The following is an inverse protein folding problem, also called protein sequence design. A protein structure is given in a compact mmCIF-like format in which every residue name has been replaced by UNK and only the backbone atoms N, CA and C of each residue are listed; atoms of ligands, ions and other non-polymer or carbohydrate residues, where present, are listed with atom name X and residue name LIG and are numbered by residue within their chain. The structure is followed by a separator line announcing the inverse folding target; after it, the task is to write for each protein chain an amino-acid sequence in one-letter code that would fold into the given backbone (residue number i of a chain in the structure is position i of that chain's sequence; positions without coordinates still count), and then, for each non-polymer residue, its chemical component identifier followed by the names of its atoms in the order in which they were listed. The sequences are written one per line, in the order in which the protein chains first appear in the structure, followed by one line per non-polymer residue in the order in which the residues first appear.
data_IF_090579132174
#
_entry.id   IF_090579132174
#
_cell.length_a   1.000
_cell.length_b   1.000
_cell.length_c   1.000
_cell.angle_alpha   90.00
_cell.angle_beta   90.00
_cell.angle_gamma   90.00
#
_symmetry.space_group_name_H-M   'P 1'
#
loop_
_entity.id
_entity.type
_entity.pdbx_description
1 polymer ?
#
# COMPACT_ATOMS: atom_id res chain seq x y z
N UNK A 1 36.37 12.51 -2.55
CA UNK A 1 35.69 13.19 -1.09
C UNK A 1 34.20 13.77 -1.49
N UNK A 2 33.37 13.40 -0.59
CA UNK A 2 31.81 13.82 -0.93
C UNK A 2 31.33 14.49 0.37
N UNK A 3 30.82 15.81 0.44
CA UNK A 3 30.51 16.65 1.53
C UNK A 3 29.25 16.23 2.44
N UNK A 4 28.74 15.15 1.85
CA UNK A 4 27.65 14.57 2.20
C UNK A 4 26.92 13.09 1.45
N UNK A 5 26.40 12.33 2.36
CA UNK A 5 25.43 11.04 1.93
C UNK A 5 24.75 10.80 2.06
N UNK A 6 23.19 11.14 1.41
CA UNK A 6 21.65 10.48 1.09
C UNK A 6 21.61 9.04 1.61
N UNK A 7 21.29 8.52 2.52
CA UNK A 7 20.14 7.41 3.04
C UNK A 7 19.21 6.84 2.60
N UNK A 8 19.31 6.58 2.22
CA UNK A 8 17.58 5.95 1.07
C UNK A 8 17.37 4.59 0.85
N UNK A 9 17.73 4.16 1.41
CA UNK A 9 17.77 2.39 0.96
C UNK A 9 16.44 1.69 1.48
N UNK A 10 15.44 2.15 1.39
CA UNK A 10 14.25 1.59 1.73
C UNK A 10 13.49 1.87 3.42
N UNK A 11 12.56 0.58 3.36
CA UNK A 11 11.88 0.53 4.67
C UNK A 11 11.60 -0.43 5.43
N UNK A 12 12.06 -0.84 6.77
CA UNK A 12 11.83 -2.06 7.56
C UNK A 12 10.25 -2.05 8.36
N UNK A 13 9.61 -2.80 8.89
CA UNK A 13 8.77 -2.90 10.23
C UNK A 13 9.54 -2.77 11.60
N UNK A 14 9.04 -2.19 12.42
CA UNK A 14 9.36 -1.53 13.39
C UNK A 14 8.60 -2.08 14.30
N UNK A 15 8.60 -3.74 13.96
CA UNK A 15 7.73 -5.05 14.92
C UNK A 15 8.64 -5.39 15.90
N UNK A 16 9.95 -5.66 16.09
CA UNK A 16 10.78 -6.77 16.87
C UNK A 16 10.21 -6.77 18.62
N UNK A 17 9.38 -5.52 18.94
CA UNK A 17 9.70 -4.82 20.60
C UNK A 17 8.39 -4.74 20.59
N UNK A 18 7.47 -5.25 19.69
CA UNK A 18 6.31 -5.46 19.67
C UNK A 18 4.87 -6.18 20.78
N UNK A 19 6.06 -7.40 21.03
CA UNK A 19 5.34 -8.46 22.07
C UNK A 19 4.89 -9.38 20.88
N UNK A 20 4.53 -9.65 19.85
CA UNK A 20 3.76 -10.08 18.73
C UNK A 20 3.79 -11.74 18.67
N UNK A 21 5.13 -12.57 19.20
CA UNK A 21 5.03 -13.85 19.57
C UNK A 21 4.30 -14.17 20.73
N UNK A 22 4.17 -13.06 21.75
CA UNK A 22 3.57 -13.44 22.80
C UNK A 22 2.02 -13.57 22.55
N UNK A 23 1.43 -12.55 21.55
CA UNK A 23 0.46 -12.59 21.53
C UNK A 23 0.24 -13.55 20.54
N UNK A 24 0.72 -14.10 19.74
CA UNK A 24 0.33 -15.30 18.77
C UNK A 24 0.22 -14.86 17.51
N UNK A 25 0.91 -13.45 17.01
CA UNK A 25 0.68 -12.69 15.96
C UNK A 25 1.91 -13.09 15.01
N UNK A 26 1.65 -13.87 13.93
CA UNK A 26 2.59 -14.10 13.00
C UNK A 26 3.00 -12.60 12.16
N UNK A 27 4.69 -13.06 12.15
CA UNK A 27 5.18 -11.90 11.50
C UNK A 27 6.08 -12.89 9.95
N UNK A 28 5.82 -12.14 8.80
CA UNK A 28 6.61 -12.66 7.72
C UNK A 28 8.46 -12.50 8.48
N UNK A 29 8.73 -13.23 7.08
CA UNK A 29 10.37 -13.43 7.31
C UNK A 29 11.06 -11.82 7.21
N UNK A 30 10.45 -11.44 6.34
CA UNK A 30 11.03 -9.64 6.74
C UNK A 30 10.34 -8.74 8.01
N UNK A 31 9.10 -9.23 8.42
CA UNK A 31 8.85 -8.60 10.13
C UNK A 31 8.16 -8.02 9.76
N UNK A 32 6.70 -8.01 8.42
CA UNK A 32 5.86 -7.59 8.06
C UNK A 32 4.60 -8.78 9.14
N UNK A 33 3.24 -7.87 9.37
CA UNK A 33 2.17 -8.71 10.03
C UNK A 33 1.58 -9.10 8.74
N UNK A 34 0.85 -10.42 7.84
CA UNK A 34 0.23 -10.67 6.77
C UNK A 34 -1.40 -10.54 7.52
N UNK A 35 -2.03 -10.04 6.47
CA UNK A 35 -3.07 -10.11 6.72
C UNK A 35 -4.28 -10.11 5.25
N UNK A 36 -5.23 -10.43 5.87
CA UNK A 36 -6.55 -11.00 4.90
C UNK A 36 -7.03 -9.79 4.54
N UNK A 37 -7.87 -9.34 3.37
CA UNK A 37 -8.61 -8.27 2.49
C UNK A 37 -9.22 -7.60 3.81
N UNK A 38 -9.31 -8.16 4.84
CA UNK A 38 -10.40 -7.39 6.09
C UNK A 38 -9.42 -6.85 6.81
N UNK A 39 -8.14 -6.97 7.01
CA UNK A 39 -6.86 -6.52 7.62
C UNK A 39 -6.58 -7.48 9.42
N UNK A 40 -7.66 -8.15 8.96
CA UNK A 40 -7.59 -9.23 10.16
C UNK A 40 -6.31 -10.37 9.97
N UNK A 41 -5.70 -10.65 11.25
CA UNK A 41 -3.77 -10.57 11.52
C UNK A 41 -4.83 -12.73 11.62
N UNK A 42 -3.53 -13.88 11.81
CA UNK A 42 -3.80 -14.91 12.21
C UNK A 42 -4.59 -15.21 13.70
N UNK A 43 -4.68 -13.99 14.36
CA UNK A 43 -5.00 -13.78 15.78
C UNK A 43 -6.44 -13.33 15.46
N UNK A 44 -7.85 -14.09 16.14
CA UNK A 44 -9.19 -13.71 15.85
C UNK A 44 -9.33 -12.08 17.02
N UNK A 45 -9.92 -11.47 15.96
CA UNK A 45 -9.87 -9.53 17.36
C UNK A 45 -8.53 -8.89 16.94
N UNK A 46 -7.71 -9.39 16.49
CA UNK A 46 -6.03 -8.72 16.40
C UNK A 46 -6.04 -8.16 14.87
N UNK A 47 -5.79 -6.71 14.76
CA UNK A 47 -5.89 -6.74 13.09
C UNK A 47 -4.38 -5.52 12.75
N UNK A 48 -3.92 -5.47 11.89
CA UNK A 48 -3.24 -4.86 11.33
C UNK A 48 -3.20 -4.19 10.11
N UNK A 49 -3.22 -2.45 10.11
CA UNK A 49 -3.53 -1.79 9.01
C UNK A 49 -2.04 -0.54 8.43
N UNK A 50 -1.69 -0.63 7.10
CA UNK A 50 -0.76 0.67 7.10
C UNK A 50 0.63 -0.44 6.38
N UNK A 51 1.59 0.03 6.59
CA UNK A 51 2.53 -0.22 6.32
C UNK A 51 3.25 -1.45 6.71
N UNK A 52 3.27 -1.66 7.99
CA UNK A 52 3.01 -2.71 9.16
C UNK A 52 2.47 -3.88 7.98
N UNK A 53 1.62 -4.06 7.56
CA UNK A 53 1.17 -5.52 6.55
C UNK A 53 2.23 -5.70 5.55
N UNK A 54 2.97 -4.80 4.98
CA UNK A 54 3.88 -5.41 3.95
C UNK A 54 3.23 -4.58 2.40
N UNK A 55 2.23 -4.42 2.81
CA UNK A 55 1.19 -3.61 1.48
C UNK A 55 1.67 -2.07 1.46
N UNK A 56 0.77 -1.50 0.37
CA UNK A 56 0.73 0.02 -0.34
C UNK A 56 1.49 0.74 1.77
N UNK A 57 3.03 1.43 1.16
CA UNK A 57 3.25 1.93 2.57
C UNK A 57 2.81 3.55 2.46
N UNK A 58 1.42 4.08 2.04
CA UNK A 58 1.16 5.08 2.07
C UNK A 58 -0.06 6.10 2.90
N UNK A 59 0.29 6.74 3.41
CA UNK A 59 -0.43 7.48 4.74
C UNK A 59 -2.08 6.84 4.04
N UNK A 60 -2.75 7.83 3.32
CA UNK A 60 -3.80 7.71 2.74
C UNK A 60 -4.62 6.40 2.38
N UNK A 61 -3.93 5.42 2.04
CA UNK A 61 -4.57 3.84 2.14
C UNK A 61 -4.27 3.55 3.07
N UNK A 62 -3.32 3.70 4.56
CA UNK A 62 -3.33 3.30 5.54
C UNK A 62 -4.86 3.80 6.36
N UNK A 63 -5.31 5.28 6.26
CA UNK A 63 -6.39 6.16 6.50
C UNK A 63 -7.77 5.20 6.47
N UNK A 64 -7.26 4.74 4.71
CA UNK A 64 -8.60 4.48 4.21
C UNK A 64 -8.92 2.83 4.73
N UNK A 65 -7.94 2.06 4.67
CA UNK A 65 -8.01 0.80 5.08
C UNK A 65 -8.59 1.19 6.88
N UNK A 66 -8.09 1.35 7.26
CA UNK A 66 -8.19 1.37 8.66
C UNK A 66 -9.54 2.34 9.04
N UNK A 67 -9.99 2.90 8.38
CA UNK A 67 -11.55 3.76 8.30
C UNK A 67 -12.57 2.64 7.75
N UNK A 68 -12.41 1.33 6.83
CA UNK A 68 -13.03 0.95 6.64
C UNK A 68 -13.17 -0.34 7.53
N UNK A 69 -11.96 -0.49 8.14
CA UNK A 69 -12.12 -1.65 9.39
C UNK A 69 -12.45 -1.37 10.70
N UNK A 70 -13.04 -0.20 10.79
CA UNK A 70 -13.80 0.81 12.08
C UNK A 70 -15.53 0.53 11.52
N UNK A 71 -15.83 0.73 10.01
CA UNK A 71 -17.31 0.89 9.31
C UNK A 71 -17.48 -1.00 9.77
N UNK A 72 -16.51 -1.87 9.41
CA UNK A 72 -16.72 -3.38 9.64
C UNK A 72 -17.56 -3.62 10.83
N UNK A 73 -16.27 -3.23 12.09
CA UNK A 73 -15.90 -3.78 13.35
C UNK A 73 -16.96 -3.08 14.17
N UNK A 74 -17.11 -1.54 14.19
CA UNK A 74 -18.26 -0.75 15.13
C UNK A 74 -19.48 -0.38 14.30
N UNK A 75 -19.16 0.07 12.92
CA UNK A 75 -20.38 0.21 12.64
C UNK A 75 -21.32 -0.62 11.32
N UNK A 76 -21.24 -1.97 12.03
CA UNK A 76 -22.30 -2.91 11.20
C UNK A 76 -22.20 -2.94 9.74
N UNK A 77 -21.57 -2.28 9.07
CA UNK A 77 -20.97 -2.69 7.71
C UNK A 77 -20.44 -3.65 7.37
N UNK A 78 -20.64 -5.10 7.22
CA UNK A 78 -20.05 -5.91 7.02
C UNK A 78 -19.89 -6.45 5.86
N UNK A 79 -18.60 -6.68 5.58
CA UNK A 79 -18.11 -6.58 3.86
C UNK A 79 -17.24 -5.44 4.03
N UNK A 80 -17.12 -4.68 4.31
CA UNK A 80 -16.57 -3.11 3.99
C UNK A 80 -14.95 -3.58 4.16
N UNK A 81 -14.00 -3.30 3.33
CA UNK A 81 -12.86 -3.19 3.11
C UNK A 81 -12.25 -2.01 2.11
N UNK A 82 -10.64 -2.30 1.87
CA UNK A 82 -10.21 -1.12 1.02
C UNK A 82 -9.90 -2.20 -0.08
N UNK A 83 -10.27 -1.71 -1.03
CA UNK A 83 -9.91 -2.49 -2.58
C UNK A 83 -8.24 -1.85 -2.58
N UNK A 84 -7.51 -2.73 -2.79
CA UNK A 84 -5.97 -2.17 -2.94
C UNK A 84 -5.65 -2.14 -4.48
N UNK A 85 -6.68 -2.56 -5.65
CA UNK A 85 -6.09 -2.17 -7.21
C UNK A 85 -6.77 -0.54 -7.04
N UNK A 86 -5.53 -0.34 -8.13
CA UNK A 86 -5.43 1.38 -8.51
C UNK A 86 -5.49 2.18 -7.64
N UNK A 87 -4.32 2.26 -6.29
CA UNK A 87 -4.11 3.00 -5.59
C UNK A 87 -2.90 4.42 -6.97
N UNK A 88 -3.24 5.10 -6.59
CA UNK A 88 -2.72 6.13 -6.85
C UNK A 88 -1.27 6.79 -6.24
N UNK A 89 -0.37 6.45 -7.23
CA UNK A 89 0.93 6.78 -6.29
C UNK A 89 1.60 8.10 -7.16
N UNK A 90 2.51 8.66 -6.28
CA UNK A 90 3.03 9.93 -6.96
C UNK A 90 4.60 9.70 -5.99
N UNK A 91 5.16 10.19 -7.42
CA UNK A 91 6.85 10.87 -7.18
C UNK A 91 7.02 12.06 -7.50
N UNK A 92 7.27 12.64 -6.27
CA UNK A 92 7.46 14.04 -5.95
C UNK A 92 9.07 14.74 -6.38
N UNK A 93 9.22 14.19 -7.91
CA UNK A 93 10.38 14.44 -9.20
C UNK A 93 9.95 16.13 -9.70
N UNK A 94 10.96 16.16 -9.82
CA UNK A 94 10.58 17.63 -11.12
C UNK A 94 11.13 17.17 -12.90
N UNK A 95 9.50 17.20 -13.25
CA UNK A 95 8.58 17.46 -12.92
C UNK A 95 8.05 16.22 -12.05
N UNK A 96 6.38 16.39 -11.75
CA UNK A 96 6.14 14.66 -10.55
C UNK A 96 5.33 13.85 -11.65
N UNK A 97 5.51 12.84 -11.35
CA UNK A 97 5.02 11.36 -11.51
C UNK A 97 4.35 11.08 -10.98
N UNK A 98 2.17 11.09 -11.65
CA UNK A 98 1.57 10.32 -10.87
C UNK A 98 1.19 8.83 -11.82
N UNK A 99 1.17 8.03 -10.80
CA UNK A 99 0.32 6.95 -11.53
C UNK A 99 -0.91 5.97 -10.70
N UNK A 100 -1.55 5.34 -11.87
CA UNK A 100 -2.62 4.63 -11.00
C UNK A 100 -3.19 3.83 -12.18
N UNK A 101 -3.22 2.37 -11.64
CA UNK A 101 -3.73 1.03 -11.89
C UNK A 101 -1.95 0.27 -12.90
N UNK A 102 -2.51 -0.60 -13.41
CA UNK A 102 -1.48 -1.64 -14.43
C UNK A 102 -0.79 -0.08 -14.90
N UNK A 103 0.71 -0.61 -14.90
CA UNK A 103 1.33 -0.59 -15.85
C UNK A 103 1.20 -0.89 -17.35
N UNK A 104 1.77 -0.46 -18.23
CA UNK A 104 1.62 -1.48 -19.29
C UNK A 104 2.05 -2.91 -19.86
N UNK A 105 3.42 -3.10 -19.16
CA UNK A 105 3.95 -3.70 -19.08
C UNK A 105 2.71 -5.16 -18.68
N UNK A 106 2.26 -4.81 -17.20
CA UNK A 106 1.59 -5.13 -16.85
C UNK A 106 0.25 -5.75 -17.21
N UNK A 107 -0.61 -4.70 -18.34
CA UNK A 107 -1.81 -4.56 -18.69
C UNK A 107 -1.22 -5.28 -20.21
N UNK A 108 -0.28 -5.30 -20.59
CA UNK A 108 -0.05 -6.28 -21.71
C UNK A 108 0.05 -7.84 -21.22
N UNK A 109 0.93 -8.17 -20.13
CA UNK A 109 0.85 -9.67 -19.89
C UNK A 109 -0.72 -10.13 -19.03
N UNK A 110 -1.33 -9.40 -18.60
CA UNK A 110 -2.79 -9.94 -17.93
C UNK A 110 -3.70 -10.26 -19.92
N UNK A 111 -3.38 -8.58 -20.48
CA UNK A 111 -4.97 -8.54 -21.43
C UNK A 111 -4.77 -8.99 -22.92
N UNK A 112 -2.80 -8.98 -23.16
CA UNK A 112 -2.56 -9.40 -24.37
C UNK A 112 -2.88 -8.07 -25.54
N UNK A 113 -3.27 -8.91 -26.69
CA UNK A 113 -3.30 -8.22 -27.54
C UNK A 113 -4.56 -7.04 -27.78
N UNK A 114 -5.66 -6.80 -26.34
CA UNK A 114 -6.79 -6.43 -26.23
C UNK A 114 -5.95 -4.87 -25.70
N UNK A 115 -5.09 -4.77 -24.75
CA UNK A 115 -4.20 -3.42 -24.61
C UNK A 115 -4.15 -2.25 -25.66
N UNK A 116 -5.16 -1.36 -25.65
CA UNK A 116 -4.71 -0.42 -26.63
C UNK A 116 -4.04 1.25 -25.28
N UNK A 117 -2.69 1.47 -25.85
CA UNK A 117 -2.13 2.58 -25.29
C UNK A 117 -2.70 3.70 -26.21
N UNK A 118 -2.85 5.02 -25.16
CA UNK A 118 -2.86 6.50 -26.05
C UNK A 118 -1.83 6.77 -25.05
N UNK A 119 -1.09 8.11 -25.90
CA UNK A 119 -0.26 8.97 -25.37
C UNK A 119 -0.88 10.33 -25.89
N UNK A 120 -0.54 11.15 -24.96
CA UNK A 120 -0.99 13.43 -25.13
C UNK A 120 0.05 13.97 -24.40
N UNK A 121 0.35 14.84 -25.24
CA UNK A 121 1.38 15.90 -24.11
C UNK A 121 0.29 17.14 -23.84
N UNK A 122 0.57 18.13 -23.13
CA UNK A 122 0.07 19.11 -23.14
C UNK A 122 0.52 20.15 -22.29
N UNK A 123 0.51 21.53 -22.03
CA UNK A 123 0.93 22.58 -21.37
C UNK A 123 -0.37 22.40 -20.53
N UNK A 124 0.29 22.26 -18.95
CA UNK A 124 -0.66 22.90 -18.27
C UNK A 124 -1.18 24.29 -18.01
N UNK A 125 -2.54 24.46 -17.49
CA UNK A 125 -3.28 25.71 -17.62
C UNK A 125 -2.90 26.82 -16.61
N UNK A 126 -2.09 25.84 -15.29
CA UNK A 126 -1.62 26.38 -14.46
C UNK A 126 -0.13 27.52 -14.32
N UNK A 127 0.21 27.30 -15.84
CA UNK A 127 1.56 27.95 -16.14
C UNK A 127 1.38 28.74 -17.45
#
# INVERSE_FOLDING_TARGET
PFDAVIWAVGRAPVTADLGLAAAGVATDAAGFIPTDLYQATNVPNVYAVGGVTGREALTPVAIAAGRRLCDRVFGGKAGRHLDYRNIPTVVFSHPTIGTCGLSEADARAEFGAAVKVYTTEFVPLYY
#
